data_IF_815781698284
#
_entry.id   IF_815781698284
#
_cell.length_a   1.000
_cell.length_b   1.000
_cell.length_c   1.000
_cell.angle_alpha   90.00
_cell.angle_beta   90.00
_cell.angle_gamma   90.00
#
_symmetry.space_group_name_H-M   'P 1'
#
loop_
_entity.id
_entity.type
_entity.pdbx_description
1 polymer ?
#
# COMPACT_ATOMS: atom_id res chain seq x y z
N UNK A 1 -0.36 -10.79 -14.66
CA UNK A 1 -0.60 -9.48 -14.86
C UNK A 1 -1.83 -9.16 -13.76
N UNK A 2 -3.13 -9.93 -14.10
CA UNK A 2 -4.57 -9.91 -13.94
C UNK A 2 -3.92 -10.79 -12.51
N UNK A 3 -3.38 -11.17 -12.26
CA UNK A 3 -3.69 -12.15 -10.99
C UNK A 3 -3.25 -11.01 -9.43
N UNK A 4 -2.36 -10.29 -10.14
CA UNK A 4 -1.76 -9.22 -9.20
C UNK A 4 -2.75 -8.03 -9.15
N UNK A 5 -3.84 -7.68 -10.09
CA UNK A 5 -4.61 -6.65 -10.16
C UNK A 5 -5.89 -7.16 -9.60
N UNK A 6 -6.00 -8.38 -9.49
CA UNK A 6 -6.86 -9.30 -8.25
C UNK A 6 -6.50 -9.04 -6.85
N UNK A 7 -5.19 -9.41 -6.78
CA UNK A 7 -4.96 -9.17 -5.33
C UNK A 7 -4.66 -7.98 -4.82
N UNK A 8 -4.38 -7.00 -5.76
CA UNK A 8 -4.14 -5.38 -5.25
C UNK A 8 -5.93 -5.36 -4.87
N UNK A 9 -6.43 -5.55 -5.57
CA UNK A 9 -7.96 -5.06 -4.87
C UNK A 9 -8.62 -5.80 -3.64
N UNK A 10 -8.22 -7.13 -3.75
CA UNK A 10 -8.92 -7.74 -2.62
C UNK A 10 -7.83 -7.42 -1.42
N UNK A 11 -6.37 -6.51 -1.36
CA UNK A 11 -5.71 -5.90 -0.33
C UNK A 11 -6.46 -5.08 -0.01
N UNK A 12 -7.06 -4.01 -0.45
CA UNK A 12 -7.67 -2.79 0.08
C UNK A 12 -9.17 -3.16 0.31
N UNK A 13 -10.26 -4.54 -0.59
CA UNK A 13 -10.93 -4.77 0.17
C UNK A 13 -11.22 -5.77 1.38
N UNK A 14 -10.06 -5.98 1.95
CA UNK A 14 -9.86 -6.98 2.97
C UNK A 14 -9.07 -5.61 4.15
N UNK A 15 -8.50 -5.20 3.61
CA UNK A 15 -7.93 -3.91 4.31
C UNK A 15 -8.87 -2.56 4.92
N UNK A 16 -10.04 -2.86 4.04
CA UNK A 16 -11.22 -1.36 4.21
C UNK A 16 -12.09 -2.31 5.51
N UNK A 17 -12.11 -3.36 5.24
CA UNK A 17 -12.97 -4.53 6.30
C UNK A 17 -12.74 -4.37 7.66
N UNK A 18 -11.23 -4.56 7.85
CA UNK A 18 -10.55 -5.04 8.98
C UNK A 18 -10.22 -3.51 10.12
N UNK A 19 -10.58 -2.48 9.17
CA UNK A 19 -9.99 -0.87 9.65
C UNK A 19 -9.95 -0.83 11.35
N UNK A 20 -11.41 -1.21 11.73
CA UNK A 20 -11.30 -0.85 13.17
C UNK A 20 -10.19 -2.16 14.35
N UNK A 21 -9.35 -2.94 13.52
CA UNK A 21 -7.88 -3.46 14.29
C UNK A 21 -7.01 -3.14 13.42
N UNK A 22 -6.41 -2.00 14.11
CA UNK A 22 -5.31 -0.87 13.80
C UNK A 22 -3.76 -2.08 13.46
N UNK A 23 -4.01 -3.37 14.80
CA UNK A 23 -2.75 -3.89 14.77
C UNK A 23 -2.07 -5.21 13.74
N UNK A 24 -3.88 -5.64 12.97
CA UNK A 24 -4.19 -6.36 12.19
C UNK A 24 -3.43 -5.90 10.95
N UNK A 25 -4.32 -4.88 10.66
CA UNK A 25 -4.00 -3.93 9.36
C UNK A 25 -2.55 -3.47 8.80
N UNK A 26 -2.16 -2.80 10.14
CA UNK A 26 -0.24 -2.58 10.27
C UNK A 26 0.36 -4.03 9.81
N UNK A 27 0.43 -5.30 10.68
CA UNK A 27 1.47 -6.22 10.68
C UNK A 27 0.88 -6.78 8.97
N UNK A 28 -0.14 -6.83 8.25
CA UNK A 28 -0.97 -7.33 7.31
C UNK A 28 -0.19 -6.29 6.11
N UNK A 29 -0.15 -4.92 6.33
CA UNK A 29 0.97 -4.05 4.97
C UNK A 29 2.11 -4.72 5.22
N UNK A 30 2.79 -4.69 6.31
CA UNK A 30 4.04 -4.70 6.41
C UNK A 30 4.43 -6.52 5.88
N UNK A 31 3.42 -7.20 5.98
CA UNK A 31 4.05 -8.85 5.64
C UNK A 31 3.88 -8.52 4.10
N UNK A 32 3.14 -7.81 3.34
CA UNK A 32 2.81 -7.64 1.61
C UNK A 32 4.37 -7.26 1.98
N UNK A 33 4.56 -5.77 1.91
CA UNK A 33 6.45 -5.33 1.67
C UNK A 33 7.32 -6.13 2.08
N UNK A 34 7.41 -7.07 2.99
CA UNK A 34 8.58 -8.18 3.58
C UNK A 34 8.07 -9.38 2.01
N UNK A 35 7.32 -9.37 1.89
CA UNK A 35 6.85 -10.83 0.95
C UNK A 35 7.49 -9.98 -0.79
N UNK A 36 7.76 -8.61 -0.71
CA UNK A 36 8.03 -8.15 -1.68
C UNK A 36 9.47 -7.95 -2.72
N UNK A 37 10.04 -8.11 -0.66
CA UNK A 37 12.09 -7.70 -0.71
C UNK A 37 12.57 -8.51 -1.35
N UNK A 38 11.97 -9.95 -1.85
CA UNK A 38 12.58 -10.80 -2.48
C UNK A 38 12.93 -10.45 -4.09
N UNK A 39 12.50 -9.70 -4.33
CA UNK A 39 12.20 -8.58 -5.40
C UNK A 39 13.75 -8.21 -5.87
N UNK A 40 14.27 -7.62 -4.81
CA UNK A 40 14.84 -6.43 -4.80
C UNK A 40 16.31 -7.04 -5.63
N UNK A 41 16.36 -8.56 -5.19
CA UNK A 41 17.38 -9.45 -5.92
C UNK A 41 17.35 -9.82 -7.48
N UNK A 42 16.08 -9.66 -8.07
CA UNK A 42 15.93 -10.25 -9.13
C UNK A 42 15.51 -9.34 -10.09
N UNK A 43 15.04 -8.64 -10.04
CA UNK A 43 14.31 -7.05 -11.09
C UNK A 43 14.77 -6.09 -10.62
N UNK A 44 15.34 -5.75 -9.57
CA UNK A 44 16.24 -4.13 -8.84
C UNK A 44 14.96 -3.49 -8.44
N UNK A 45 13.50 -4.47 -7.90
CA UNK A 45 12.58 -3.69 -7.16
C UNK A 45 13.71 -2.99 -5.90
N UNK A 46 13.04 -1.33 -5.53
CA UNK A 46 13.75 -0.84 -5.12
C UNK A 46 12.38 -0.14 -4.01
N UNK A 47 12.61 0.63 -3.19
CA UNK A 47 11.25 1.45 -2.28
C UNK A 47 10.56 2.48 -3.14
N UNK A 48 11.46 3.13 -3.94
CA UNK A 48 10.93 4.19 -5.05
C UNK A 48 9.26 3.67 -5.35
N UNK A 49 9.16 2.44 -5.28
CA UNK A 49 7.76 2.13 -6.32
C UNK A 49 6.84 2.00 -4.98
N UNK A 50 6.94 1.86 -3.81
CA UNK A 50 5.67 2.04 -2.81
C UNK A 50 5.57 3.82 -2.51
N UNK A 51 6.37 4.55 -3.02
CA UNK A 51 5.61 6.19 -3.35
C UNK A 51 4.98 6.41 -4.56
N UNK A 52 5.32 5.58 -5.42
CA UNK A 52 5.00 5.62 -6.78
C UNK A 52 3.62 4.86 -7.10
N UNK A 53 3.49 3.92 -5.83
CA UNK A 53 1.82 3.27 -6.05
C UNK A 53 0.87 3.90 -5.03
N UNK A 54 1.30 5.29 -4.07
CA UNK A 54 0.51 5.63 -3.49
C UNK A 54 -0.04 7.42 -4.19
N UNK A 55 1.29 7.45 -4.96
CA UNK A 55 0.95 8.70 -5.77
C UNK A 55 -0.31 8.22 -6.76
N UNK A 56 -0.10 6.83 -7.42
CA UNK A 56 -1.23 6.45 -8.77
C UNK A 56 -2.51 6.63 -7.83
N UNK A 57 -2.63 5.96 -6.60
CA UNK A 57 -3.70 5.34 -6.00
C UNK A 57 -4.20 6.44 -5.17
N UNK A 58 -3.42 7.34 -5.36
CA UNK A 58 -3.76 8.97 -4.29
C UNK A 58 -5.05 9.87 -5.51
N UNK A 59 -4.54 9.96 -6.68
CA UNK A 59 -4.59 10.63 -8.20
C UNK A 59 -5.82 9.67 -8.26
N UNK A 60 -5.97 8.61 -8.39
CA UNK A 60 -7.44 7.71 -8.63
C UNK A 60 -8.42 7.54 -7.38
N UNK A 61 -7.96 7.77 -6.71
CA UNK A 61 -8.97 7.75 -5.27
C UNK A 61 -9.98 9.28 -5.45
N UNK A 62 -9.51 10.36 -5.70
CA UNK A 62 -9.24 11.78 -5.85
C UNK A 62 -10.29 11.96 -7.53
N UNK A 63 -9.86 11.07 -7.99
CA UNK A 63 -10.89 11.07 -9.31
C UNK A 63 -12.35 11.35 -9.21
N UNK A 64 -12.43 10.44 -7.80
CA UNK A 64 -13.88 10.10 -7.49
C UNK A 64 -14.67 11.01 -7.41
N UNK A 65 -15.64 11.86 -7.85
CA UNK A 65 -16.91 12.77 -7.68
C UNK A 65 -17.17 12.69 -6.02
N UNK A 66 -17.19 11.82 -5.43
CA UNK A 66 -17.41 11.76 -3.82
C UNK A 66 -16.62 12.16 -3.28
N UNK A 67 -15.49 11.86 -3.66
CA UNK A 67 -13.97 12.31 -2.70
C UNK A 67 -14.25 13.72 -3.06
N UNK A 68 -14.13 14.27 -4.17
CA UNK A 68 -13.73 15.52 -4.53
C UNK A 68 -14.79 16.51 -3.87
N UNK A 69 -16.15 16.06 -3.45
CA UNK A 69 -16.90 17.09 -2.93
C UNK A 69 -16.90 16.78 -1.73
N UNK A 70 -16.03 15.83 -1.00
CA UNK A 70 -16.19 15.42 0.60
C UNK A 70 -14.69 15.41 1.23
N UNK A 71 -14.17 16.84 1.52
CA UNK A 71 -13.05 17.28 1.97
C UNK A 71 -12.52 16.31 3.46
N UNK A 72 -13.52 15.96 4.05
CA UNK A 72 -13.07 15.18 5.35
C UNK A 72 -12.55 13.68 3.99
N UNK A 73 -13.30 13.07 3.19
CA UNK A 73 -12.95 12.28 2.98
C UNK A 73 -11.87 11.79 2.05
N UNK A 74 -11.67 13.05 1.45
CA UNK A 74 -10.29 13.47 0.84
C UNK A 74 -9.10 13.36 1.73
N UNK A 75 -9.30 13.53 3.18
CA UNK A 75 -8.48 13.65 4.09
C UNK A 75 -8.20 12.13 4.73
N UNK A 76 -9.07 11.34 4.93
CA UNK A 76 -9.21 9.88 5.46
C UNK A 76 -8.47 9.29 4.39
N UNK A 77 -8.71 9.27 3.28
CA UNK A 77 -7.73 8.79 2.03
C UNK A 77 -6.31 9.23 2.02
N UNK A 78 -6.17 10.46 2.00
CA UNK A 78 -4.53 10.71 2.45
C UNK A 78 -4.10 9.85 3.75
N UNK A 79 -4.47 9.89 4.80
CA UNK A 79 -4.04 9.23 5.93
C UNK A 79 -3.98 8.36 6.20
N UNK A 80 -4.63 6.70 5.45
CA UNK A 80 -5.02 5.85 4.99
C UNK A 80 -3.83 5.07 4.28
N UNK A 81 -4.01 6.28 3.14
CA UNK A 81 -2.92 5.82 2.00
C UNK A 81 -1.03 6.09 2.30
N UNK A 82 -0.82 7.43 2.99
CA UNK A 82 0.39 7.15 4.05
C UNK A 82 0.72 5.94 4.68
N UNK A 83 -0.53 5.86 5.59
CA UNK A 83 -0.03 4.51 6.37
C UNK A 83 0.29 3.49 5.56
N UNK A 84 -0.70 3.02 4.97
CA UNK A 84 -0.65 1.77 3.79
C UNK A 84 1.08 1.67 3.02
N UNK A 85 1.89 2.96 2.37
CA UNK A 85 2.56 3.21 2.01
C UNK A 85 3.94 2.75 2.87
N UNK A 86 4.17 3.80 4.50
CA UNK A 86 5.02 3.59 5.09
C UNK A 86 5.34 2.32 5.82
N UNK A 87 3.80 1.34 5.90
CA UNK A 87 4.03 0.27 6.46
C UNK A 87 4.70 -0.90 5.59
N UNK A 88 4.26 -1.28 4.17
CA UNK A 88 4.76 -1.67 3.01
C UNK A 88 6.65 -1.40 2.89
N UNK A 89 6.59 0.06 2.42
CA UNK A 89 8.28 0.43 3.32
C UNK A 89 8.80 -0.27 3.62
N UNK A 90 8.39 -0.20 5.17
CA UNK A 90 8.97 -0.83 6.54
C UNK A 90 9.25 -2.20 6.20
N UNK A 91 8.30 -2.80 6.06
CA UNK A 91 7.85 -4.44 5.70
C UNK A 91 9.47 -4.78 4.69
N UNK A 92 9.70 -4.02 3.41
CA UNK A 92 10.08 -4.18 2.58
C UNK A 92 11.82 -3.96 3.13
N UNK A 93 11.79 -3.14 3.54
CA UNK A 93 13.38 -1.99 3.54
C UNK A 93 13.95 -3.01 4.83
N UNK A 94 13.19 -3.52 5.48
CA UNK A 94 14.09 -4.22 6.79
C UNK A 94 14.12 -5.75 6.10
N UNK A 95 13.61 -6.19 5.34
CA UNK A 95 14.11 -7.45 4.90
C UNK A 95 14.56 -7.17 3.29
N UNK A 96 14.23 -6.74 2.55
CA UNK A 96 15.62 -6.50 1.20
C UNK A 96 16.65 -6.04 1.41
N UNK A 97 17.52 -5.66 2.87
CA UNK A 97 18.57 -5.89 3.57
C UNK A 97 19.55 -7.33 3.22
N UNK A 98 18.86 -8.17 3.69
CA UNK A 98 19.16 -9.43 3.26
C UNK A 98 19.10 -10.20 1.83
N UNK A 99 18.75 -8.89 1.25
CA UNK A 99 18.53 -10.00 -0.46
C UNK A 99 19.43 -8.89 -1.16
N UNK A 100 20.63 -7.62 -0.63
CA UNK A 100 20.85 -7.15 -0.91
C UNK A 100 22.88 -7.62 -1.42
#
# INVERSE_FOLDING_TARGET
MDAHIKLMVKFFDDLLATLDDETECTNRMKQIGTSHAVLARTCGFSSDIWERLGEITMERVCAHEVIQKTRDAARAWRILLACIIDELRSGFDVEARYYR
#
